data_IF_323912607926
#
_entry.id   IF_323912607926
#
_cell.length_a   1.000
_cell.length_b   1.000
_cell.length_c   1.000
_cell.angle_alpha   90.00
_cell.angle_beta   90.00
_cell.angle_gamma   90.00
#
_symmetry.space_group_name_H-M   'P 1'
#
loop_
_entity.id
_entity.type
_entity.pdbx_description
1 polymer ?
#
# COMPACT_ATOMS: atom_id res chain seq x y z
N UNK A 1 8.28 -17.02 4.30
CA UNK A 1 7.22 -16.89 3.56
C UNK A 1 7.01 -14.91 3.46
N UNK A 2 7.42 -14.37 2.58
CA UNK A 2 7.01 -12.91 2.89
C UNK A 2 6.13 -12.63 2.17
N UNK A 3 5.03 -12.25 2.89
CA UNK A 3 3.67 -11.90 2.54
C UNK A 3 4.00 -10.37 1.64
N UNK A 4 4.53 -10.83 0.44
CA UNK A 4 4.80 -9.98 -0.62
C UNK A 4 3.64 -9.57 -1.37
N UNK A 5 3.91 -8.02 -0.88
CA UNK A 5 2.35 -6.81 -1.07
C UNK A 5 2.16 -6.66 -2.52
N UNK A 6 0.48 -6.33 -2.74
CA UNK A 6 0.55 -6.27 -4.20
C UNK A 6 1.51 -4.88 -5.15
N UNK A 7 1.51 -4.10 -4.37
CA UNK A 7 2.59 -2.98 -4.48
C UNK A 7 3.74 -3.53 -4.73
N UNK A 8 4.17 -4.24 -3.99
CA UNK A 8 5.43 -5.42 -5.07
C UNK A 8 5.62 -6.16 -5.51
N UNK A 9 4.53 -6.88 -5.97
CA UNK A 9 4.26 -7.49 -7.58
C UNK A 9 4.40 -6.40 -8.42
N UNK A 10 3.50 -5.39 -8.62
CA UNK A 10 3.09 -4.15 -9.77
C UNK A 10 4.28 -3.83 -9.57
N UNK A 11 5.68 -3.85 -8.92
CA UNK A 11 6.74 -2.91 -9.32
C UNK A 11 7.41 -3.99 -9.45
N UNK A 12 7.64 -5.19 -9.45
CA UNK A 12 8.64 -6.35 -10.33
C UNK A 12 8.10 -6.48 -11.26
N UNK A 13 6.61 -6.83 -11.84
CA UNK A 13 6.34 -6.90 -12.91
C UNK A 13 6.58 -5.87 -14.09
N UNK A 14 6.80 -4.64 -13.51
CA UNK A 14 7.11 -3.42 -14.49
C UNK A 14 8.57 -3.00 -14.05
N UNK A 15 9.43 -3.79 -13.58
CA UNK A 15 10.93 -3.99 -13.36
C UNK A 15 11.18 -2.12 -12.64
N UNK A 16 10.67 -2.15 -11.50
CA UNK A 16 10.36 -0.80 -10.89
C UNK A 16 11.74 -0.52 -9.94
N UNK A 17 12.31 0.03 -9.22
CA UNK A 17 12.56 0.08 -7.95
C UNK A 17 11.68 0.93 -7.28
N UNK A 18 11.45 0.61 -5.54
CA UNK A 18 11.04 1.49 -4.65
C UNK A 18 11.18 2.79 -4.51
N UNK A 19 12.27 3.46 -4.72
CA UNK A 19 13.09 4.86 -5.39
C UNK A 19 12.13 5.06 -6.25
N UNK A 20 11.69 4.81 -7.51
CA UNK A 20 10.96 5.08 -8.83
C UNK A 20 9.65 5.34 -8.47
N UNK A 21 9.08 4.26 -7.82
CA UNK A 21 7.50 4.68 -7.39
C UNK A 21 7.72 5.39 -6.58
N UNK A 22 8.53 5.55 -5.22
CA UNK A 22 9.10 7.59 -4.93
C UNK A 22 8.59 8.08 -5.28
N UNK A 23 9.61 8.21 -6.35
CA UNK A 23 9.57 9.59 -7.13
C UNK A 23 8.42 10.30 -7.84
N UNK A 24 7.59 8.83 -8.44
CA UNK A 24 6.20 8.96 -9.28
C UNK A 24 5.16 9.64 -8.23
N UNK A 25 5.09 9.12 -7.06
CA UNK A 25 4.15 9.42 -6.33
C UNK A 25 4.99 10.45 -5.06
N UNK A 26 5.76 10.93 -5.40
CA UNK A 26 6.10 12.20 -4.50
C UNK A 26 6.85 11.91 -3.01
N UNK A 27 7.24 10.56 -2.54
CA UNK A 27 7.18 10.11 -1.77
C UNK A 27 8.66 10.06 -1.48
N UNK A 28 9.28 9.45 -0.55
CA UNK A 28 10.94 8.73 0.15
C UNK A 28 10.62 7.48 -0.37
N UNK A 29 11.90 6.40 -0.92
CA UNK A 29 12.35 5.10 -0.99
C UNK A 29 11.77 4.51 0.31
N UNK A 30 12.16 4.74 1.62
CA UNK A 30 11.69 4.50 2.85
C UNK A 30 9.85 4.59 3.00
N UNK A 31 9.71 5.50 2.47
CA UNK A 31 7.94 5.50 2.18
C UNK A 31 7.04 4.51 1.49
N UNK A 32 7.66 3.72 0.75
CA UNK A 32 6.97 2.91 -0.30
C UNK A 32 7.78 1.64 0.52
N UNK A 33 8.43 1.60 0.77
CA UNK A 33 8.96 0.32 1.88
C UNK A 33 7.94 -0.17 2.95
N UNK A 34 7.32 1.34 3.79
CA UNK A 34 6.63 0.78 5.10
C UNK A 34 5.65 0.37 4.00
N UNK A 35 4.80 0.97 3.01
CA UNK A 35 3.69 0.56 2.32
C UNK A 35 3.61 -0.46 2.13
N UNK A 36 4.73 -1.58 1.04
CA UNK A 36 5.01 -2.93 0.99
C UNK A 36 4.92 -3.54 2.21
N UNK A 37 5.81 -3.05 3.31
CA UNK A 37 5.38 -4.05 4.84
C UNK A 37 4.03 -3.73 5.17
N UNK A 38 3.30 -3.17 4.59
CA UNK A 38 1.82 -3.85 4.89
C UNK A 38 1.36 -1.88 5.50
N UNK A 39 1.63 -0.77 5.68
CA UNK A 39 1.79 0.36 6.24
C UNK A 39 0.68 1.38 5.11
N UNK A 40 -0.55 1.66 5.88
CA UNK A 40 -1.59 2.17 5.01
C UNK A 40 -0.53 3.57 4.36
N UNK A 41 -0.72 3.81 3.46
CA UNK A 41 -0.25 4.97 2.73
C UNK A 41 -1.53 5.86 3.00
N UNK A 42 -0.93 7.33 2.81
CA UNK A 42 -2.17 8.41 3.50
C UNK A 42 -2.74 8.44 1.73
N UNK A 43 -4.10 9.12 2.09
CA UNK A 43 -4.85 9.20 1.22
C UNK A 43 -4.62 10.39 -0.29
N UNK A 44 -4.21 10.96 -0.31
CA UNK A 44 -2.72 11.30 -1.30
C UNK A 44 -1.95 11.13 -1.92
N UNK A 45 -1.20 9.73 -0.97
CA UNK A 45 -0.05 9.14 -1.87
C UNK A 45 -1.43 7.61 -2.12
N UNK A 46 -2.10 7.49 -1.78
CA UNK A 46 -3.00 6.08 -2.22
C UNK A 46 -3.48 6.49 -3.35
N UNK A 47 -4.08 7.54 -3.70
CA UNK A 47 -4.88 7.91 -4.80
C UNK A 47 -4.51 8.14 -6.05
N UNK A 48 -2.96 8.89 -5.63
CA UNK A 48 -1.49 8.28 -7.01
C UNK A 48 -1.31 7.25 -6.98
N UNK A 49 -1.02 6.32 -6.30
CA UNK A 49 -1.34 4.98 -6.25
C UNK A 49 -1.94 4.00 -7.23
N UNK A 50 -3.06 4.26 -6.51
CA UNK A 50 -4.34 3.70 -7.27
C UNK A 50 -4.59 4.23 -8.82
N UNK A 51 -4.42 5.25 -8.68
CA UNK A 51 -3.79 5.53 -10.66
C UNK A 51 -3.44 5.42 -11.34
N UNK A 52 -1.42 5.53 -11.19
CA UNK A 52 -0.66 4.83 -11.43
C UNK A 52 -0.78 3.17 -12.11
N UNK A 53 -1.47 3.04 -11.47
CA UNK A 53 -1.61 1.46 -10.88
C UNK A 53 -2.90 0.76 -11.73
N UNK A 54 -3.69 1.60 -12.17
CA UNK A 54 -5.15 1.65 -12.58
C UNK A 54 -6.01 1.09 -12.12
N UNK A 55 -5.63 1.00 -10.94
CA UNK A 55 -6.96 0.15 -9.74
C UNK A 55 -6.37 -1.20 -9.65
N UNK A 56 -5.27 -1.58 -10.03
CA UNK A 56 -4.92 -2.89 -9.60
C UNK A 56 -3.68 -2.83 -8.36
N UNK A 57 -3.77 -1.27 -7.74
CA UNK A 57 -3.74 -1.53 -6.27
C UNK A 57 -4.23 -0.72 -5.43
N UNK A 58 -4.81 -1.22 -4.84
CA UNK A 58 -6.24 -0.01 -4.37
C UNK A 58 -5.86 -0.04 -2.77
N UNK A 59 -6.65 0.77 -1.85
CA UNK A 59 -7.19 0.52 -0.91
C UNK A 59 -7.25 -0.96 0.20
N UNK A 60 -7.75 -1.98 -0.69
CA UNK A 60 -8.56 -2.87 -0.42
C UNK A 60 -7.13 -4.04 -0.02
N UNK A 61 -6.32 -3.88 -0.31
CA UNK A 61 -4.68 -4.58 -0.43
C UNK A 61 -4.42 -4.41 0.50
N UNK A 62 -4.35 -3.09 1.23
CA UNK A 62 -4.05 -2.52 2.87
C UNK A 62 -5.01 -2.68 3.83
N UNK A 63 -6.32 -2.91 3.88
CA UNK A 63 -7.36 -3.09 4.40
C UNK A 63 -7.68 -4.81 5.02
N UNK A 64 -7.18 -5.47 4.14
CA UNK A 64 -7.48 -6.65 3.90
C UNK A 64 -6.48 -7.22 5.24
N UNK A 65 -5.60 -6.44 5.69
CA UNK A 65 -5.00 -6.62 6.93
C UNK A 65 -5.53 -5.55 8.16
N UNK A 66 -6.16 -4.32 7.99
CA UNK A 66 -6.61 -3.87 8.82
C UNK A 66 -7.71 -3.99 8.94
N UNK A 67 -8.34 -4.61 8.12
CA UNK A 67 -9.81 -4.65 8.47
C UNK A 67 -9.41 -5.75 9.71
N UNK A 68 -9.10 -6.31 9.44
CA UNK A 68 -8.83 -7.51 11.03
C UNK A 68 -8.32 -6.58 12.47
N UNK A 69 -7.48 -5.24 11.97
CA UNK A 69 -7.01 -4.49 13.15
C UNK A 69 -8.44 -3.80 13.55
N UNK A 70 -9.30 -2.94 12.73
CA UNK A 70 -10.48 -2.40 12.71
C UNK A 70 -11.32 -2.92 13.51
N UNK A 71 -11.84 -4.75 13.15
CA UNK A 71 -12.32 -5.65 13.77
C UNK A 71 -11.90 -5.84 14.97
N UNK A 72 -10.66 -5.81 15.09
CA UNK A 72 -10.26 -5.93 16.66
C UNK A 72 -10.50 -4.98 17.24
N UNK A 73 -10.22 -3.46 17.10
CA UNK A 73 -10.51 -1.85 17.97
C UNK A 73 -11.76 -1.78 17.85
N UNK A 74 -12.86 -2.31 17.25
CA UNK A 74 -14.19 -2.16 17.48
C UNK A 74 -14.39 -2.38 19.15
N UNK A 75 -14.74 -1.33 20.02
CA UNK A 75 -15.55 -1.30 21.42
C UNK A 75 -17.04 -1.75 20.62
N UNK A 76 -17.27 -2.92 21.31
CA UNK A 76 -18.94 -3.79 21.28
C UNK A 76 -19.45 -2.02 21.66
N UNK A 77 -20.27 -0.56 21.13
CA UNK A 77 -21.08 -0.02 21.95
C UNK A 77 -22.05 -0.79 21.83
N UNK A 78 -22.81 -1.36 23.20
CA UNK A 78 -23.80 -1.63 24.02
C UNK A 78 -24.18 -0.47 24.84
#
# INVERSE_FOLDING_TARGET
>A
MENLHQLTKWREELNLSAADVGRMIDCTRLTVDRYEAGRMPRQPYLDRIVVMTDGEVNANHWLGREAADVVARRPASA
#
